data_IF_347760669011
#
_entry.id   IF_347760669011
#
_cell.length_a   1.000
_cell.length_b   1.000
_cell.length_c   1.000
_cell.angle_alpha   90.00
_cell.angle_beta   90.00
_cell.angle_gamma   90.00
#
_symmetry.space_group_name_H-M   'P 1'
#
loop_
_entity.id
_entity.type
_entity.pdbx_description
1 polymer ?
#
# COMPACT_ATOMS: atom_id res chain seq x y z
N UNK A 1 -0.42 16.99 -15.40
CA UNK A 1 -1.67 17.56 -14.72
C UNK A 1 -1.54 18.92 -13.52
N UNK A 2 -2.17 19.70 -13.75
CA UNK A 2 -1.71 21.20 -13.43
C UNK A 2 -1.56 21.22 -11.58
N UNK A 3 -0.39 21.80 -10.27
CA UNK A 3 -0.89 22.16 -9.23
C UNK A 3 -1.99 23.08 -8.86
N UNK A 4 -2.35 23.30 -9.58
CA UNK A 4 -3.53 24.56 -9.43
C UNK A 4 -4.81 23.99 -9.12
N UNK A 5 -5.11 22.55 -9.71
CA UNK A 5 -5.91 21.46 -10.20
C UNK A 5 -5.93 20.87 -8.66
N UNK A 6 -5.05 20.39 -8.51
CA UNK A 6 -4.68 19.39 -7.06
C UNK A 6 -5.12 20.57 -6.21
N UNK A 7 -4.61 21.52 -5.77
CA UNK A 7 -4.81 22.75 -4.95
C UNK A 7 -6.22 22.59 -4.90
N UNK A 8 -7.29 23.33 -5.61
CA UNK A 8 -8.58 22.59 -5.60
C UNK A 8 -9.13 22.08 -5.62
N UNK A 9 -8.87 20.94 -5.70
CA UNK A 9 -9.41 19.38 -5.29
C UNK A 9 -9.32 19.33 -3.66
N UNK A 10 -8.42 19.29 -3.26
CA UNK A 10 -7.96 18.90 -1.76
C UNK A 10 -7.96 20.35 -0.74
N UNK A 11 -8.35 21.64 -1.60
CA UNK A 11 -9.61 22.43 -0.24
C UNK A 11 -10.89 22.45 -0.59
N UNK A 12 -10.73 21.36 -1.36
CA UNK A 12 -12.98 21.11 -1.93
C UNK A 12 -13.46 20.24 -0.53
N UNK A 13 -14.69 21.18 -0.19
CA UNK A 13 -15.59 20.61 1.03
C UNK A 13 -16.06 18.86 0.35
N UNK A 14 -16.26 19.17 -1.03
CA UNK A 14 -16.41 17.82 -1.18
C UNK A 14 -15.32 16.87 -1.43
N UNK A 15 -15.72 15.40 -0.51
CA UNK A 15 -14.71 14.12 -0.64
C UNK A 15 -14.55 13.48 -2.04
N UNK A 16 -15.64 13.04 -2.84
CA UNK A 16 -15.19 13.01 -4.01
C UNK A 16 -14.10 13.56 -4.88
N UNK A 17 -14.24 15.01 -4.65
CA UNK A 17 -12.99 15.66 -5.24
C UNK A 17 -11.95 14.95 -4.85
N UNK A 18 -11.34 15.43 -3.41
CA UNK A 18 -10.58 14.92 -2.32
C UNK A 18 -10.00 13.51 -2.80
N UNK A 19 -10.77 12.33 -2.75
CA UNK A 19 -10.72 11.06 -3.28
C UNK A 19 -9.96 11.14 -4.33
N UNK A 20 -10.13 11.93 -6.01
CA UNK A 20 -10.05 12.13 -6.62
C UNK A 20 -8.80 12.08 -6.71
N UNK A 21 -8.48 13.40 -6.59
CA UNK A 21 -7.52 14.23 -6.25
C UNK A 21 -6.08 13.18 -5.52
N UNK A 22 -6.18 12.46 -4.20
CA UNK A 22 -5.41 11.74 -4.22
C UNK A 22 -5.05 10.10 -5.35
N UNK A 23 -6.19 9.89 -5.70
CA UNK A 23 -5.85 8.56 -6.54
C UNK A 23 -5.15 9.35 -7.48
N UNK A 24 -5.09 10.54 -7.96
CA UNK A 24 -4.15 11.02 -9.30
C UNK A 24 -3.15 12.02 -8.31
N UNK A 25 -2.80 11.93 -7.75
CA UNK A 25 -1.29 12.40 -7.02
C UNK A 25 -0.19 11.00 -6.55
N UNK A 26 -1.18 9.60 -6.59
CA UNK A 26 0.12 8.83 -6.79
C UNK A 26 0.67 8.54 -8.35
N UNK A 27 0.27 9.19 -9.34
CA UNK A 27 1.10 9.09 -10.25
C UNK A 27 1.71 10.93 -10.92
N UNK A 28 1.69 11.68 -9.81
CA UNK A 28 1.73 13.03 -10.28
C UNK A 28 3.51 13.47 -10.45
N UNK A 29 4.15 12.72 -9.67
CA UNK A 29 5.91 12.81 -9.58
C UNK A 29 6.02 13.74 -8.37
N UNK A 30 7.58 14.03 -8.41
CA UNK A 30 8.65 14.42 -7.15
C UNK A 30 7.98 15.65 -6.86
N UNK A 31 6.99 16.47 -7.86
CA UNK A 31 6.64 18.30 -8.26
C UNK A 31 5.22 18.45 -7.09
N UNK A 32 4.74 16.90 -6.93
CA UNK A 32 3.52 16.74 -5.92
C UNK A 32 3.61 16.77 -4.82
N UNK A 33 4.66 17.02 -4.16
CA UNK A 33 5.59 17.07 -2.97
C UNK A 33 4.65 18.59 -2.08
N UNK A 34 4.63 19.47 -2.90
CA UNK A 34 4.06 20.43 -2.33
C UNK A 34 2.42 20.42 -1.97
N UNK A 35 2.00 18.96 -1.99
CA UNK A 35 0.43 18.69 -1.45
C UNK A 35 0.30 18.07 -0.59
N UNK A 36 1.64 17.20 -0.05
CA UNK A 36 1.37 16.61 0.61
C UNK A 36 1.19 16.56 2.11
N UNK A 37 1.42 18.04 2.68
CA UNK A 37 1.02 18.81 3.69
C UNK A 37 -0.55 18.74 4.00
N UNK A 38 -1.63 19.49 2.95
CA UNK A 38 -2.81 19.14 2.42
C UNK A 38 -3.72 18.11 2.71
N UNK A 39 -2.71 16.79 1.94
CA UNK A 39 -3.33 15.46 2.00
C UNK A 39 -3.38 15.20 3.64
N UNK A 40 -2.23 14.93 4.67
CA UNK A 40 -2.37 14.66 5.27
C UNK A 40 -3.06 15.07 6.28
N UNK A 41 -3.50 16.52 6.18
CA UNK A 41 -4.63 17.12 7.27
C UNK A 41 -5.84 16.81 6.66
N UNK A 42 -6.14 16.41 5.47
CA UNK A 42 -7.07 15.76 5.26
C UNK A 42 -7.26 14.23 5.77
N UNK A 43 -6.42 13.92 6.08
CA UNK A 43 -6.25 12.54 6.73
C UNK A 43 -6.27 12.42 8.26
N UNK A 44 -5.99 13.63 8.42
CA UNK A 44 -6.00 13.53 9.95
C UNK A 44 -7.36 14.06 10.58
N UNK A 45 -8.46 14.71 9.13
CA UNK A 45 -9.70 14.79 9.33
C UNK A 45 -10.81 13.59 9.37
N UNK A 46 -10.02 12.78 8.96
CA UNK A 46 -10.98 11.80 8.83
C UNK A 46 -10.32 10.56 10.31
N UNK A 47 -11.71 10.11 10.86
CA UNK A 47 -11.35 9.11 12.03
C UNK A 47 -11.64 7.49 11.49
N UNK A 48 -10.05 7.37 11.61
CA UNK A 48 -9.92 5.97 10.73
C UNK A 48 -9.71 4.97 11.87
N UNK A 49 -10.74 5.32 13.49
CA UNK A 49 -10.46 4.40 14.27
C UNK A 49 -12.09 4.20 14.28
N UNK A 50 -13.26 4.89 14.14
CA UNK A 50 -14.79 4.96 14.01
C UNK A 50 -15.23 3.92 12.69
N UNK A 51 -16.01 3.66 11.93
CA UNK A 51 -17.20 3.31 10.99
C UNK A 51 -16.46 4.37 10.05
N UNK A 52 -15.92 3.95 9.04
CA UNK A 52 -15.60 4.79 7.93
C UNK A 52 -16.42 4.91 6.50
N UNK A 53 -17.38 5.59 6.16
CA UNK A 53 -17.48 5.84 4.84
C UNK A 53 -17.08 5.55 3.62
N UNK A 54 -17.65 4.97 2.67
CA UNK A 54 -16.51 4.17 1.79
C UNK A 54 -15.74 4.45 0.97
N UNK A 55 -16.57 6.09 0.58
CA UNK A 55 -15.73 7.28 0.09
C UNK A 55 -14.10 7.62 0.92
N UNK A 56 -14.47 7.73 2.36
CA UNK A 56 -13.57 8.15 3.24
C UNK A 56 -12.43 6.93 3.53
N UNK A 57 -12.88 6.29 3.40
CA UNK A 57 -11.95 4.86 3.48
C UNK A 57 -10.88 4.87 2.18
N UNK A 58 -11.91 5.30 0.96
CA UNK A 58 -10.95 5.16 -0.31
C UNK A 58 -9.54 6.33 -0.19
N UNK A 59 -10.06 7.59 0.54
CA UNK A 59 -9.78 8.48 0.63
C UNK A 59 -8.30 7.92 1.55
N UNK A 60 -8.29 7.57 2.18
CA UNK A 60 -7.62 7.14 3.37
C UNK A 60 -6.12 5.79 2.74
N UNK A 61 -7.00 4.90 1.95
CA UNK A 61 -6.55 4.01 0.74
C UNK A 61 -5.32 4.49 0.08
N UNK A 62 -5.72 5.81 -0.96
CA UNK A 62 -5.39 6.42 -1.90
C UNK A 62 -3.99 7.51 -1.29
N UNK A 63 -4.18 7.95 -0.25
CA UNK A 63 -3.11 8.95 0.64
C UNK A 63 -1.99 8.28 1.17
N UNK A 64 -2.38 7.79 1.30
CA UNK A 64 -1.01 6.36 1.88
C UNK A 64 -0.08 5.81 1.03
N UNK A 65 -0.59 5.50 -0.18
CA UNK A 65 0.30 5.02 -1.81
C UNK A 65 0.66 6.21 -2.11
N UNK A 66 -0.40 7.65 -2.74
CA UNK A 66 0.49 9.02 -2.98
C UNK A 66 1.85 9.64 -2.22
N UNK A 67 1.18 9.71 -0.77
CA UNK A 67 2.15 9.82 0.34
C UNK A 67 3.81 9.54 -0.28
N UNK A 68 3.59 8.19 0.30
CA UNK A 68 4.28 6.94 -0.06
C UNK A 68 5.26 7.14 -1.37
N UNK A 69 4.73 7.27 -2.11
CA UNK A 69 5.65 7.43 -3.75
C UNK A 69 5.81 8.58 -3.93
N UNK A 70 4.93 9.66 -3.35
CA UNK A 70 5.58 11.10 -3.38
C UNK A 70 7.28 11.45 -3.12
N UNK A 71 7.27 10.65 -1.98
CA UNK A 71 7.96 10.69 -0.49
C UNK A 71 9.36 9.87 -1.17
N UNK A 72 8.95 8.62 -2.06
CA UNK A 72 9.72 7.99 -2.25
C UNK A 72 10.70 8.67 -3.91
N UNK A 73 9.95 9.59 -4.38
CA UNK A 73 10.09 9.82 -6.21
C UNK A 73 11.85 11.24 -5.17
N UNK A 74 11.00 12.01 -4.30
CA UNK A 74 12.00 13.52 -3.53
C UNK A 74 12.71 12.46 -2.74
N UNK A 75 13.23 11.62 -2.32
CA UNK A 75 13.73 10.95 -1.51
C UNK A 75 13.54 11.09 -0.24
N UNK A 76 13.54 10.05 0.69
CA UNK A 76 12.97 10.19 2.23
C UNK A 76 14.13 10.44 3.06
N UNK A 77 13.98 11.76 3.81
CA UNK A 77 15.09 12.52 5.10
C UNK A 77 14.48 11.92 6.24
N UNK A 78 15.04 11.28 6.92
CA UNK A 78 15.17 10.72 8.23
C UNK A 78 15.20 12.00 9.52
N UNK A 79 15.30 12.76 8.65
CA UNK A 79 15.38 14.53 9.56
C UNK A 79 14.08 15.14 9.72
N UNK A 80 13.88 15.84 8.24
CA UNK A 80 12.39 15.84 7.55
C UNK A 80 11.13 15.31 8.42
N UNK A 81 10.49 16.40 9.10
CA UNK A 81 9.78 16.51 9.57
C UNK A 81 8.15 15.61 8.95
N UNK A 82 7.98 16.33 7.68
CA UNK A 82 6.85 15.87 6.74
C UNK A 82 6.81 14.23 6.93
N UNK A 83 8.84 14.02 6.14
CA UNK A 83 8.84 12.73 5.62
C UNK A 83 8.43 11.77 6.59
N UNK A 84 8.65 11.93 8.22
CA UNK A 84 8.45 11.43 9.78
C UNK A 84 7.05 10.85 9.87
N UNK A 85 6.10 12.06 9.47
CA UNK A 85 4.72 12.29 9.50
C UNK A 85 4.27 11.72 8.34
N UNK A 86 4.72 11.50 7.32
CA UNK A 86 4.21 10.65 6.36
C UNK A 86 3.88 8.77 6.98
N UNK A 87 5.35 8.50 6.89
CA UNK A 87 5.46 7.03 7.57
C UNK A 87 4.87 6.61 8.84
N UNK A 88 4.82 7.50 9.75
CA UNK A 88 4.00 7.32 11.20
C UNK A 88 2.22 7.14 10.47
N UNK A 89 2.33 8.39 9.47
CA UNK A 89 0.73 8.04 9.21
C UNK A 89 0.44 6.17 8.73
N UNK A 90 1.24 6.33 7.53
CA UNK A 90 1.11 5.40 6.82
C UNK A 90 1.22 4.06 8.00
N UNK A 91 2.55 3.84 8.71
CA UNK A 91 2.63 3.04 9.81
C UNK A 91 1.31 2.69 10.37
N UNK A 92 0.94 3.93 11.01
CA UNK A 92 -0.70 4.01 12.02
C UNK A 92 -1.46 2.82 10.81
N UNK A 93 -1.91 3.18 9.57
CA UNK A 93 -2.75 2.41 8.72
C UNK A 93 -2.13 1.43 8.78
N UNK A 94 -1.04 0.80 8.48
CA UNK A 94 -0.66 -0.42 8.19
C UNK A 94 -0.94 -1.20 9.76
N UNK A 95 -1.56 -1.00 10.80
CA UNK A 95 -0.86 -1.60 12.15
C UNK A 95 -2.42 -1.55 12.58
N UNK A 96 -3.33 -0.76 11.78
CA UNK A 96 -4.58 -0.56 12.56
C UNK A 96 -5.70 -2.18 12.20
N UNK A 97 -6.44 -2.28 13.42
CA UNK A 97 -7.13 -3.51 13.52
C UNK A 97 -8.40 -3.89 12.26
N UNK A 98 -8.79 -2.86 11.67
CA UNK A 98 -9.59 -3.36 10.32
C UNK A 98 -8.47 -3.32 9.50
N UNK A 99 -8.60 -4.46 8.80
CA UNK A 99 -7.92 -5.06 7.62
C UNK A 99 -7.95 -4.42 6.52
N UNK A 100 -8.53 -3.95 6.31
CA UNK A 100 -9.13 -3.03 5.06
C UNK A 100 -7.75 -1.79 5.24
N UNK A 101 -7.96 -0.86 5.86
CA UNK A 101 -6.99 0.23 6.92
C UNK A 101 -5.88 -0.57 6.36
N UNK A 102 -5.31 -1.67 7.54
CA UNK A 102 -4.53 -1.98 7.47
C UNK A 102 -3.97 -2.10 5.83
N UNK A 103 -4.69 -2.82 4.83
CA UNK A 103 -4.31 -3.30 3.28
C UNK A 103 -3.41 -1.60 2.73
N UNK A 104 -4.47 -0.43 2.73
CA UNK A 104 -3.87 0.91 2.20
C UNK A 104 -2.59 1.01 2.82
N UNK A 105 -2.63 0.94 4.12
CA UNK A 105 -0.92 0.91 4.99
C UNK A 105 0.10 0.00 4.52
N UNK A 106 -0.26 -0.77 4.30
CA UNK A 106 0.56 -1.97 3.77
C UNK A 106 1.23 -1.45 2.47
N UNK A 107 0.79 -1.26 1.20
CA UNK A 107 0.40 -0.72 0.25
C UNK A 107 1.21 0.66 0.20
N UNK A 108 1.43 1.72 1.17
CA UNK A 108 1.77 2.92 1.45
C UNK A 108 3.25 2.57 1.94
N UNK A 109 3.76 1.78 2.88
CA UNK A 109 5.25 1.00 2.95
C UNK A 109 5.63 0.50 1.74
N UNK A 110 5.16 -0.31 0.61
CA UNK A 110 5.96 -0.94 -0.27
C UNK A 110 6.32 0.58 -1.25
N UNK A 111 5.00 1.48 -1.32
CA UNK A 111 5.07 2.72 -2.29
C UNK A 111 6.28 4.00 -1.83
N UNK A 112 6.09 3.85 -0.84
CA UNK A 112 7.38 4.77 0.10
C UNK A 112 9.04 3.93 -0.07
N UNK A 113 9.13 2.84 -0.42
CA UNK A 113 10.11 1.87 -0.90
C UNK A 113 11.20 1.88 0.46
N UNK A 114 12.31 1.46 -0.25
CA UNK A 114 13.79 0.76 0.55
C UNK A 114 14.73 1.74 0.46
N UNK A 115 15.55 1.99 0.91
CA UNK A 115 14.96 2.17 2.80
C UNK A 115 15.40 3.28 3.71
N UNK A 116 14.50 3.76 4.52
CA UNK A 116 14.23 3.44 6.03
C UNK A 116 14.04 1.66 6.43
N UNK A 117 15.45 1.48 6.91
CA UNK A 117 15.13 -0.23 7.73
C UNK A 117 14.02 -0.46 8.11
N UNK A 118 13.59 0.45 9.04
CA UNK A 118 12.05 0.58 9.63
C UNK A 118 11.09 -0.14 8.61
N UNK A 119 10.79 0.21 7.46
CA UNK A 119 10.07 -0.15 6.75
C UNK A 119 9.81 -1.68 6.04
N UNK A 120 11.12 -2.58 5.98
CA UNK A 120 11.17 -3.75 6.08
C UNK A 120 10.81 -4.59 6.67
N UNK A 121 11.87 -3.87 7.99
CA UNK A 121 11.67 -4.70 9.27
C UNK A 121 10.06 -5.29 9.52
N UNK A 122 9.05 -3.98 9.69
CA UNK A 122 7.86 -3.92 9.67
C UNK A 122 7.06 -4.83 8.72
N UNK A 123 7.24 -4.53 7.45
CA UNK A 123 6.74 -6.06 6.31
C UNK A 123 7.03 -7.30 6.89
N UNK A 124 8.16 -7.26 7.02
CA UNK A 124 8.91 -9.07 7.72
C UNK A 124 7.67 -9.11 8.63
N UNK A 125 7.50 -8.28 9.84
CA UNK A 125 6.96 -8.71 11.20
C UNK A 125 5.13 -8.92 10.84
N UNK A 126 4.74 -8.49 9.72
CA UNK A 126 3.12 -8.38 8.79
C UNK A 126 3.69 -9.40 8.36
N UNK A 127 4.42 -9.99 7.55
CA UNK A 127 4.18 -11.37 7.23
C UNK A 127 4.38 -12.23 8.00
N UNK A 128 5.47 -12.80 9.12
CA UNK A 128 5.17 -13.71 9.80
C UNK A 128 4.22 -13.66 10.86
N UNK A 129 3.79 -12.71 11.38
CA UNK A 129 2.68 -12.27 12.39
C UNK A 129 1.31 -12.15 12.43
N UNK A 130 1.30 -11.23 11.02
CA UNK A 130 -0.40 -10.65 11.05
C UNK A 130 -1.48 -12.08 10.90
N UNK A 131 -2.84 -11.94 11.22
CA UNK A 131 -3.50 -13.03 11.22
C UNK A 131 -5.01 -11.87 10.66
N UNK A 132 -4.93 -10.72 10.49
CA UNK A 132 -6.09 -10.03 10.05
C UNK A 132 -6.58 -10.76 8.55
N UNK A 133 -7.64 -10.92 8.40
CA UNK A 133 -8.37 -11.51 7.10
C UNK A 133 -9.74 -10.44 7.01
N UNK A 134 -9.46 -10.22 5.42
CA UNK A 134 -10.66 -9.45 4.93
C UNK A 134 -12.20 -10.24 5.26
N UNK A 135 -13.34 -9.34 5.14
CA UNK A 135 -14.55 -10.01 5.62
C UNK A 135 -14.61 -11.44 5.22
N UNK A 136 -14.48 -11.65 3.83
CA UNK A 136 -14.63 -13.13 3.03
C UNK A 136 -14.03 -14.14 3.89
N UNK A 137 -12.88 -13.71 4.50
CA UNK A 137 -11.67 -14.66 5.06
C UNK A 137 -10.37 -15.47 3.80
N UNK A 138 -11.01 -15.05 2.85
CA UNK A 138 -9.92 -15.45 1.27
C UNK A 138 -8.64 -14.95 1.73
N UNK A 139 -8.58 -13.32 1.66
CA UNK A 139 -7.57 -12.37 1.69
C UNK A 139 -7.03 -12.37 3.14
N UNK A 140 -6.02 -12.15 3.30
CA UNK A 140 -5.27 -11.73 4.56
C UNK A 140 -3.99 -10.39 4.39
N UNK A 141 -4.02 -9.79 5.43
CA UNK A 141 -3.13 -8.61 5.51
C UNK A 141 -1.80 -9.37 5.45
N UNK A 142 -1.16 -10.15 5.78
CA UNK A 142 0.33 -11.06 5.79
C UNK A 142 0.32 -11.10 4.29
N UNK A 143 -0.46 -11.70 3.63
CA UNK A 143 -0.31 -12.08 2.18
C UNK A 143 -0.04 -11.20 1.13
N UNK A 144 -0.85 -9.74 1.56
CA UNK A 144 -0.50 -8.45 0.87
C UNK A 144 0.86 -8.17 1.26
N UNK A 145 1.43 -8.35 2.89
CA UNK A 145 2.67 -7.81 3.32
C UNK A 145 3.63 -8.61 2.68
N UNK A 146 3.63 -9.83 2.62
CA UNK A 146 4.51 -10.64 1.57
C UNK A 146 4.30 -10.12 0.33
N UNK A 147 3.67 -9.99 -0.47
CA UNK A 147 3.48 -9.34 -2.03
C UNK A 147 4.09 -7.97 -2.32
N UNK A 148 3.88 -7.49 -1.04
CA UNK A 148 4.98 -5.74 -0.71
C UNK A 148 5.74 -6.09 -0.65
N UNK A 149 6.69 -7.00 0.24
CA UNK A 149 7.98 -7.30 0.68
C UNK A 149 8.74 -7.26 -0.46
N UNK A 150 7.93 -8.61 -1.72
CA UNK A 150 8.71 -9.12 -2.59
C UNK A 150 8.43 -7.82 -3.96
N UNK A 151 8.02 -7.18 -3.74
CA UNK A 151 7.86 -6.17 -4.23
C UNK A 151 9.33 -4.95 -4.24
N UNK A 152 9.41 -4.69 -2.98
CA UNK A 152 10.95 -3.53 -2.34
C UNK A 152 12.35 -4.36 -2.05
N UNK A 153 11.76 -5.83 -2.36
CA UNK A 153 13.29 -6.67 -1.68
C UNK A 153 12.70 -8.41 -1.97
N UNK A 154 13.20 -8.61 -3.17
CA UNK A 154 12.74 -9.59 -3.38
C UNK A 154 13.60 -10.97 -2.86
N UNK A 155 15.06 -10.12 -2.67
CA UNK A 155 16.00 -11.35 -1.81
C UNK A 155 15.69 -11.71 -0.82
N UNK A 156 15.06 -10.54 -0.15
CA UNK A 156 14.64 -10.61 1.38
C UNK A 156 13.17 -11.74 1.39
N UNK A 157 12.05 -11.46 0.27
CA UNK A 157 10.64 -12.25 0.53
C UNK A 157 11.00 -14.05 0.30
N UNK A 158 11.61 -14.14 -0.73
CA UNK A 158 12.47 -15.90 -0.94
C UNK A 158 12.46 -16.69 0.55
N UNK A 159 12.83 -15.58 1.75
CA UNK A 159 13.11 -16.27 3.32
C UNK A 159 11.39 -16.70 3.38
N UNK A 160 10.63 -16.30 3.33
CA UNK A 160 9.70 -16.06 3.40
C UNK A 160 8.34 -16.84 2.65
N UNK A 161 9.15 -17.38 1.65
CA UNK A 161 8.01 -18.17 0.56
C UNK A 161 7.28 -19.08 0.99
N UNK A 162 7.93 -19.88 1.96
CA UNK A 162 7.00 -21.29 2.23
C UNK A 162 6.49 -21.19 3.57
N UNK A 163 6.45 -19.85 3.93
CA UNK A 163 5.52 -19.63 5.40
C UNK A 163 4.10 -19.52 5.02
N UNK A 164 3.07 -19.41 5.96
CA UNK A 164 1.64 -19.18 5.49
C UNK A 164 1.44 -17.85 4.31
N UNK A 165 1.99 -16.93 4.83
CA UNK A 165 2.01 -15.36 3.95
C UNK A 165 1.99 -15.81 2.46
N UNK A 166 3.45 -16.39 1.78
CA UNK A 166 3.76 -17.00 0.87
C UNK A 166 2.55 -18.12 0.34
N UNK A 167 2.05 -18.92 0.62
CA UNK A 167 1.13 -20.04 0.65
C UNK A 167 -0.19 -19.59 0.16
N UNK A 168 0.07 -18.25 0.80
CA UNK A 168 -1.36 -17.65 1.16
C UNK A 168 -1.49 -16.65 -0.16
N UNK A 169 -0.46 -15.56 -0.63
CA UNK A 169 -0.19 -15.07 -1.41
C UNK A 169 -0.29 -16.27 -2.76
N UNK A 170 -0.01 -17.31 -3.05
CA UNK A 170 0.23 -18.00 -3.85
C UNK A 170 -1.39 -18.52 -4.41
N UNK A 171 -2.21 -18.57 -3.47
CA UNK A 171 -3.75 -18.92 -3.65
C UNK A 171 -4.24 -17.75 -3.99
N UNK A 172 -3.95 -16.55 -3.43
CA UNK A 172 -4.52 -15.56 -4.38
C UNK A 172 -4.56 -15.41 -5.49
N UNK A 173 -3.08 -15.52 -5.92
CA UNK A 173 -2.90 -15.52 -7.21
C UNK A 173 -3.44 -16.26 -7.95
N UNK A 174 -3.61 -17.58 -7.62
CA UNK A 174 -4.45 -18.51 -8.67
C UNK A 174 -5.78 -18.04 -9.00
N UNK A 175 -6.28 -18.04 -7.75
CA UNK A 175 -7.75 -17.32 -7.49
C UNK A 175 -8.11 -16.19 -8.60
N UNK A 176 -6.91 -14.82 -8.83
CA UNK A 176 -7.43 -13.71 -9.21
C UNK A 176 -6.70 -14.48 -10.75
N UNK A 177 -6.10 -15.40 -10.86
CA UNK A 177 -5.80 -15.65 -12.47
C UNK A 177 -6.90 -16.49 -13.05
N UNK A 178 -7.79 -17.18 -12.67
CA UNK A 178 -8.64 -17.59 -12.82
C UNK A 178 -10.29 -16.67 -12.88
N UNK A 179 -10.14 -16.12 -11.91
CA UNK A 179 -11.54 -15.13 -12.33
C UNK A 179 -11.15 -14.11 -13.49
N UNK A 180 -9.81 -13.40 -13.75
CA UNK A 180 -9.70 -13.01 -15.21
C UNK A 180 -8.25 -13.34 -16.12
N UNK A 181 -8.44 -14.59 -16.97
CA UNK A 181 -7.32 -15.03 -17.14
C UNK A 181 -6.54 -14.01 -17.99
N UNK A 182 -7.03 -13.56 -18.97
CA UNK A 182 -6.48 -12.17 -19.83
C UNK A 182 -5.98 -11.39 -19.14
N UNK A 183 -6.11 -10.85 -17.92
CA UNK A 183 -5.21 -10.01 -17.29
C UNK A 183 -4.11 -10.73 -16.70
N UNK A 184 -4.10 -12.22 -16.32
CA UNK A 184 -3.38 -12.79 -15.57
C UNK A 184 -1.67 -13.14 -15.76
N UNK A 185 -2.36 -13.03 -17.47
CA UNK A 185 -0.89 -13.33 -18.18
C UNK A 185 -0.20 -12.15 -18.69
N UNK A 186 -0.75 -10.91 -18.62
CA UNK A 186 -0.31 -9.54 -19.28
C UNK A 186 1.16 -9.36 -19.02
N UNK A 187 1.73 -8.13 -19.32
CA UNK A 187 3.07 -7.64 -18.73
C UNK A 187 3.10 -7.15 -17.12
N UNK A 188 2.14 -6.95 -16.78
CA UNK A 188 2.18 -6.52 -15.39
C UNK A 188 0.78 -7.25 -14.64
N UNK A 189 0.21 -8.40 -14.82
CA UNK A 189 -0.38 -9.41 -14.50
C UNK A 189 0.10 -9.83 -13.21
N UNK A 190 -0.43 -10.82 -12.54
CA UNK A 190 -0.46 -11.25 -11.53
C UNK A 190 0.66 -12.94 -11.62
N UNK A 191 0.69 -13.85 -12.61
CA UNK A 191 1.30 -14.51 -12.83
C UNK A 191 2.99 -14.23 -13.19
N UNK A 192 2.94 -13.21 -14.05
CA UNK A 192 4.05 -12.30 -14.33
C UNK A 192 4.84 -12.03 -12.53
N UNK A 193 4.14 -11.43 -11.82
CA UNK A 193 4.69 -11.31 -10.37
C UNK A 193 4.79 -11.90 -9.63
N UNK A 194 4.28 -13.08 -9.59
CA UNK A 194 4.61 -14.22 -8.95
C UNK A 194 5.17 -15.17 -9.91
N UNK A 195 5.81 -15.06 -10.65
CA UNK A 195 6.62 -16.15 -11.82
C UNK A 195 7.44 -16.87 -10.83
N UNK A 196 8.57 -15.87 -10.19
CA UNK A 196 9.83 -16.19 -9.45
C UNK A 196 9.71 -17.31 -8.18
N UNK A 197 8.32 -17.18 -7.51
CA UNK A 197 7.60 -17.86 -6.23
C UNK A 197 7.93 -19.34 -6.71
N UNK A 198 6.62 -19.06 -7.65
CA UNK A 198 6.47 -20.96 -7.73
C UNK A 198 7.71 -21.97 -7.85
N UNK A 199 9.09 -21.67 -8.30
CA UNK A 199 9.87 -22.58 -8.16
C UNK A 199 10.19 -22.97 -6.13
N UNK A 200 10.19 -21.59 -5.81
CA UNK A 200 10.48 -21.79 -3.99
C UNK A 200 9.56 -22.31 -3.30
N UNK A 201 8.35 -22.61 -3.90
CA UNK A 201 7.44 -23.11 -2.67
C UNK A 201 7.32 -24.86 -3.01
N UNK A 202 7.92 -25.04 -4.30
CA UNK A 202 8.06 -26.33 -5.09
C UNK A 202 6.68 -26.42 -4.86
N UNK A 203 6.38 -27.16 -6.66
CA UNK A 203 5.26 -27.94 -7.25
C UNK A 203 4.70 -28.96 -5.98
N UNK A 204 3.53 -29.34 -5.77
CA UNK A 204 3.05 -29.68 -4.70
C UNK A 204 2.51 -31.22 -5.59
#
# INVERSE_FOLDING_TARGET
>A
MDAEWFASRLTSTDRRSQWWAAVQLMNAGPEASVHLCRLLEICDEIDIDGELPELEHWITFYAARASGRIVHSIGYDGDDRLHKRVFDWIKRLALHRNVERAIGGIWGLADLGTPPAATIGLLVDLTLNDTRRDPTGEHSARSVAFRMLARIDRAAAVHYADTHAGREFIADVYRWSEANPERAVGPNGILTEAGWLIPEIGEQ
#
